data_IF_592446110099
#
_entry.id   IF_592446110099
#
_cell.length_a   1.000
_cell.length_b   1.000
_cell.length_c   1.000
_cell.angle_alpha   90.00
_cell.angle_beta   90.00
_cell.angle_gamma   90.00
#
_symmetry.space_group_name_H-M   'P 1'
#
loop_
_entity.id
_entity.type
_entity.pdbx_description
1 polymer ?
#
# COMPACT_ATOMS: atom_id res chain seq x y z
N UNK A 1 4.16 11.81 6.52
CA UNK A 1 3.09 11.19 5.79
C UNK A 1 2.43 9.69 6.18
N UNK A 2 0.89 9.41 5.68
CA UNK A 2 0.31 8.15 6.01
C UNK A 2 0.49 7.26 5.24
N UNK A 3 0.53 6.14 4.99
CA UNK A 3 0.68 5.33 3.84
C UNK A 3 -0.34 4.00 3.94
N UNK A 4 -1.73 3.68 3.35
CA UNK A 4 -1.97 2.84 3.46
C UNK A 4 -1.69 1.89 2.35
N UNK A 5 -1.43 0.41 2.73
CA UNK A 5 -0.76 -0.38 2.03
C UNK A 5 -1.86 -1.43 1.40
N UNK A 6 -2.47 -1.67 -0.29
CA UNK A 6 -2.79 -2.14 -0.54
C UNK A 6 -2.93 -3.91 0.15
N UNK A 7 -4.13 -4.36 -0.38
CA UNK A 7 -3.88 -5.63 -0.25
C UNK A 7 -3.14 -6.68 -0.95
N UNK A 8 -3.05 -6.45 -2.30
CA UNK A 8 -1.52 -7.14 -3.05
C UNK A 8 -0.35 -6.86 -2.49
N UNK A 9 -0.01 -6.10 -1.80
CA UNK A 9 1.04 -6.21 -0.83
C UNK A 9 1.46 -6.37 0.35
N UNK A 10 2.37 -7.16 0.54
CA UNK A 10 2.69 -7.57 1.81
C UNK A 10 2.93 -7.23 2.91
N UNK A 11 1.93 -7.70 3.93
CA UNK A 11 2.22 -6.67 4.97
C UNK A 11 3.21 -6.45 5.92
N UNK A 12 4.46 -7.08 5.31
CA UNK A 12 5.62 -7.29 5.58
C UNK A 12 6.48 -5.42 5.32
N UNK A 13 6.34 -5.19 4.74
CA UNK A 13 6.39 -3.85 4.10
C UNK A 13 6.15 -2.94 5.29
N UNK A 14 4.92 -3.13 6.25
CA UNK A 14 4.70 -1.95 6.87
C UNK A 14 5.97 -2.40 7.87
N UNK A 15 6.13 -3.31 8.53
CA UNK A 15 6.92 -3.78 9.16
C UNK A 15 8.47 -3.16 9.28
N UNK A 16 8.70 -3.18 7.93
CA UNK A 16 10.12 -2.82 7.37
C UNK A 16 10.46 -1.00 7.72
N UNK A 17 9.50 -0.35 6.87
CA UNK A 17 8.99 0.65 7.17
C UNK A 17 8.49 1.21 8.19
N UNK A 18 8.32 0.96 9.38
CA UNK A 18 8.09 1.57 10.47
C UNK A 18 9.03 2.25 11.13
N UNK A 19 10.52 2.05 10.92
CA UNK A 19 11.54 2.89 11.65
C UNK A 19 11.79 4.42 10.29
N UNK A 20 10.87 3.69 9.30
CA UNK A 20 10.97 5.26 8.61
C UNK A 20 9.96 6.08 8.49
N UNK A 21 8.81 5.40 8.65
CA UNK A 21 7.85 6.12 8.38
C UNK A 21 6.45 6.09 9.62
N UNK A 22 6.57 6.88 10.34
CA UNK A 22 5.60 6.61 11.77
C UNK A 22 4.37 6.22 11.59
N UNK A 23 3.66 6.40 10.22
CA UNK A 23 1.98 6.34 10.01
C UNK A 23 2.08 5.11 9.28
N UNK A 24 2.01 3.93 8.85
CA UNK A 24 2.14 2.81 7.97
C UNK A 24 1.17 2.04 8.42
N UNK A 25 0.23 1.50 7.70
CA UNK A 25 -0.87 0.57 7.97
C UNK A 25 -1.16 0.09 6.58
N UNK A 26 -1.68 -1.40 6.73
CA UNK A 26 -1.98 -2.27 5.66
C UNK A 26 -3.33 -2.43 5.79
N UNK A 27 -4.27 -2.64 4.41
CA UNK A 27 -5.72 -2.11 4.27
C UNK A 27 -5.91 -3.22 5.27
N UNK A 28 -5.58 -4.95 5.84
CA UNK A 28 -6.11 -5.08 6.79
C UNK A 28 -6.29 -5.22 8.26
N UNK A 29 -5.63 -3.53 8.42
CA UNK A 29 -5.64 -3.19 9.78
C UNK A 29 -6.65 -1.91 10.20
N UNK A 30 -7.49 -2.11 8.93
CA UNK A 30 -8.09 -0.26 8.47
C UNK A 30 -9.95 -0.42 9.13
N UNK A 31 -10.11 -1.83 9.57
CA UNK A 31 -11.36 -2.50 10.16
C UNK A 31 -12.76 -3.22 9.23
N UNK A 32 -11.65 -2.68 7.38
CA UNK A 32 -12.81 -3.13 6.43
C UNK A 32 -13.19 -4.65 6.55
N UNK A 33 -14.01 -5.04 6.07
CA UNK A 33 -14.45 -6.24 5.62
C UNK A 33 -13.29 -6.77 4.84
N UNK A 34 -13.09 -8.26 4.86
CA UNK A 34 -12.27 -8.92 4.15
C UNK A 34 -12.48 -9.74 3.58
N UNK A 35 -12.54 -9.84 1.97
CA UNK A 35 -11.62 -8.68 1.03
C UNK A 35 -12.39 -7.56 1.16
N UNK A 36 -11.28 -6.89 1.37
CA UNK A 36 -11.67 -5.43 1.34
C UNK A 36 -12.01 -4.65 -0.28
N UNK A 37 -13.78 -3.81 -1.16
CA UNK A 37 -13.65 -3.30 -1.95
C UNK A 37 -12.56 -2.08 -2.64
N UNK A 38 -11.91 -2.21 -3.54
CA UNK A 38 -11.16 -0.85 -3.95
C UNK A 38 -12.17 0.56 -3.60
N UNK A 39 -13.19 0.28 -3.67
CA UNK A 39 -13.88 1.83 -3.55
C UNK A 39 -14.00 2.27 -2.06
N UNK A 40 -14.04 1.12 -1.23
CA UNK A 40 -14.08 0.71 -0.25
C UNK A 40 -12.86 1.57 0.74
N UNK A 41 -11.83 1.22 0.56
CA UNK A 41 -10.55 1.47 0.70
C UNK A 41 -9.97 2.85 0.22
N UNK A 42 -10.28 3.00 -0.66
CA UNK A 42 -10.69 4.29 -1.29
C UNK A 42 -11.07 5.42 -0.38
N UNK A 43 -12.20 5.33 -0.29
CA UNK A 43 -13.04 6.33 0.77
C UNK A 43 -12.39 6.34 2.17
N UNK A 44 -12.08 4.76 2.38
CA UNK A 44 -11.40 4.93 3.89
C UNK A 44 -9.92 5.66 3.67
N UNK A 45 -9.12 5.36 2.90
CA UNK A 45 -7.93 6.34 3.03
C UNK A 45 -8.11 7.71 2.61
N UNK A 46 -9.62 8.25 1.95
CA UNK A 46 -10.00 9.82 1.98
C UNK A 46 -10.07 10.48 3.00
N UNK A 47 -11.19 9.77 3.63
CA UNK A 47 -11.32 10.13 5.59
C UNK A 47 -10.56 10.31 6.30
N UNK A 48 -9.81 9.29 6.09
CA UNK A 48 -8.28 8.93 7.24
C UNK A 48 -7.35 10.23 6.98
N UNK A 49 -7.25 10.53 6.15
CA UNK A 49 -5.95 11.36 5.13
C UNK A 49 -4.84 10.60 4.82
N UNK A 50 -4.91 8.98 4.30
CA UNK A 50 -3.91 7.99 3.90
C UNK A 50 -3.60 8.58 2.45
N UNK A 51 -2.36 7.87 1.95
CA UNK A 51 -1.79 8.01 0.34
C UNK A 51 -2.26 6.50 0.29
N UNK A 52 -2.54 5.74 -0.72
CA UNK A 52 -2.64 4.65 -1.13
C UNK A 52 -1.28 4.51 -1.70
N UNK A 53 -1.13 3.39 -1.44
CA UNK A 53 0.38 2.62 -2.08
C UNK A 53 -0.06 0.82 -2.74
N UNK A 54 0.08 0.93 -3.94
CA UNK A 54 -0.25 -0.16 -4.61
C UNK A 54 0.42 -0.93 -6.27
N UNK A 55 0.51 -2.03 -6.26
CA UNK A 55 1.25 -2.44 -7.27
C UNK A 55 0.67 -2.31 -8.22
N UNK A 56 -1.00 -2.29 -8.31
CA UNK A 56 -1.64 -2.40 -9.27
C UNK A 56 -2.94 -1.35 -9.77
N UNK A 57 -2.97 -1.14 -10.55
CA UNK A 57 -3.50 0.12 -11.48
C UNK A 57 -5.13 1.01 -11.07
N UNK A 58 -6.13 -0.07 -10.23
CA UNK A 58 -6.70 0.13 -9.99
C UNK A 58 -7.14 1.43 -8.77
N UNK A 59 -6.53 1.45 -8.22
CA UNK A 59 -6.30 3.21 -7.30
C UNK A 59 -6.03 4.34 -8.54
N UNK A 60 -5.26 3.65 -9.42
CA UNK A 60 -4.86 5.07 -10.25
C UNK A 60 -5.57 5.31 -11.10
N UNK A 61 -6.59 4.56 -11.37
CA UNK A 61 -7.98 4.62 -12.39
C UNK A 61 -8.89 5.15 -11.49
N UNK A 62 -9.01 4.96 -10.31
CA UNK A 62 -9.70 5.59 -9.23
C UNK A 62 -9.22 7.21 -8.93
N UNK A 63 -8.34 7.51 -8.84
CA UNK A 63 -7.56 8.77 -8.92
C UNK A 63 -7.80 9.45 -10.06
N UNK A 64 -8.12 9.08 -10.96
CA UNK A 64 -8.23 9.75 -12.66
C UNK A 64 -9.67 9.89 -12.60
N UNK A 65 -10.12 9.00 -12.08
CA UNK A 65 -11.88 9.26 -12.20
C UNK A 65 -12.20 10.76 -11.06
N UNK A 66 -12.12 9.47 -9.64
CA UNK A 66 -12.29 11.27 -8.72
C UNK A 66 -11.84 11.90 -8.34
N UNK A 67 -10.21 12.24 -8.97
CA UNK A 67 -9.14 13.03 -8.49
C UNK A 67 -8.55 12.69 -7.11
N UNK A 68 -8.37 13.97 -6.23
CA UNK A 68 -7.18 13.92 -5.38
C UNK A 68 -8.72 14.63 -4.43
N UNK A 69 -8.56 13.63 -3.19
CA UNK A 69 -8.38 13.18 -2.28
C UNK A 69 -8.31 11.66 -2.66
N UNK A 70 -7.62 10.97 -2.27
CA UNK A 70 -6.46 10.63 -1.56
C UNK A 70 -5.59 10.40 -2.77
N UNK A 71 -3.83 10.78 -2.01
CA UNK A 71 -3.13 10.85 -3.33
C UNK A 71 -2.84 9.48 -3.56
N UNK A 72 -2.32 8.86 -4.65
CA UNK A 72 -2.06 7.20 -5.30
C UNK A 72 -0.92 7.46 -5.60
N UNK A 73 0.18 6.01 -4.81
CA UNK A 73 1.65 5.48 -5.31
C UNK A 73 1.54 4.73 -5.59
N UNK A 74 1.68 4.58 -6.82
CA UNK A 74 1.86 3.56 -7.70
C UNK A 74 3.49 3.00 -7.90
N UNK A 75 3.65 1.58 -7.34
CA UNK A 75 4.99 1.45 -7.37
C UNK A 75 5.02 0.48 -8.49
N UNK A 76 5.80 0.58 -9.35
CA UNK A 76 6.57 -0.15 -10.51
C UNK A 76 7.87 -1.14 -10.18
N UNK A 77 7.72 -2.00 -9.41
CA UNK A 77 8.53 -3.21 -9.31
C UNK A 77 8.29 -4.30 -9.78
N UNK A 78 7.33 -4.57 -10.25
CA UNK A 78 7.23 -6.32 -10.03
C UNK A 78 6.52 -6.99 -9.28
N UNK A 79 6.63 -8.26 -9.84
CA UNK A 79 6.48 -9.06 -8.24
C UNK A 79 7.62 -9.49 -7.49
N UNK A 80 8.33 -8.72 -6.33
CA UNK A 80 9.81 -8.73 -5.79
C UNK A 80 9.15 -9.37 -4.85
N UNK A 81 9.93 -10.44 -4.75
CA UNK A 81 10.42 -11.08 -3.37
C UNK A 81 10.46 -9.92 -1.94
N UNK A 82 9.68 -9.72 -0.90
CA UNK A 82 10.06 -9.40 0.34
C UNK A 82 11.64 -9.43 0.98
N UNK A 83 12.25 -10.77 0.39
CA UNK A 83 13.48 -10.98 0.86
C UNK A 83 14.68 -9.71 0.27
N UNK A 84 15.39 -9.32 1.11
CA UNK A 84 16.61 -8.88 0.78
C UNK A 84 17.31 -9.99 0.06
N UNK A 85 17.82 -9.72 -1.14
CA UNK A 85 19.14 -10.78 -1.71
C UNK A 85 20.11 -11.14 -0.41
N UNK A 86 20.31 -12.66 -0.26
CA UNK A 86 21.15 -13.23 1.13
C UNK A 86 22.17 -12.70 0.06
N UNK A 87 23.44 -12.16 1.47
CA UNK A 87 24.63 -11.91 0.85
C UNK A 87 25.25 -12.95 -0.08
N UNK A 88 25.84 -12.70 -1.04
CA UNK A 88 26.22 -14.26 -1.95
C UNK A 88 27.32 -14.70 -0.79
N UNK A 89 27.08 -15.86 -0.57
CA UNK A 89 28.34 -16.66 0.31
C UNK A 89 28.77 -17.04 -0.69
N UNK A 90 30.57 -17.09 -0.82
CA UNK A 90 31.87 -17.73 -1.45
C UNK A 90 31.05 -18.92 -0.99
N UNK A 91 30.94 -20.16 -1.86
CA UNK A 91 31.48 -21.17 -1.90
C UNK A 91 31.82 -21.59 -3.08
#
# INVERSE_FOLDING_TARGET
MRLLFDANLSYRIVKKLEDVYQYCLHVTKTGLPIPAEDIAIWNWARENKYIIVSNDEDFYHLSSLYGFPPKVVLVRIGNQSTSWPKPCGNT
#
